data_IF_712302895649
#
_entry.id   IF_712302895649
#
_cell.length_a   1.000
_cell.length_b   1.000
_cell.length_c   1.000
_cell.angle_alpha   90.00
_cell.angle_beta   90.00
_cell.angle_gamma   90.00
#
_symmetry.space_group_name_H-M   'P 1'
#
loop_
_entity.id
_entity.type
_entity.pdbx_description
1 polymer ?
#
# COMPACT_ATOMS: atom_id res chain seq x y z
N UNK A 1 12.62 10.47 -25.90
CA UNK A 1 11.90 11.61 -24.27
C UNK A 1 12.65 12.52 -24.94
N UNK A 2 11.51 13.57 -24.28
CA UNK A 2 12.15 14.69 -24.38
C UNK A 2 12.76 15.33 -22.90
N UNK A 3 13.49 15.93 -22.76
CA UNK A 3 14.76 16.33 -21.91
C UNK A 3 14.07 17.92 -21.91
N UNK A 4 13.37 18.30 -20.10
CA UNK A 4 13.19 19.27 -19.95
C UNK A 4 13.69 20.19 -18.67
N UNK A 5 15.13 19.44 -18.51
CA UNK A 5 15.88 19.65 -17.43
C UNK A 5 16.58 18.91 -16.71
N UNK A 6 16.96 18.87 -15.71
CA UNK A 6 17.65 18.37 -14.50
C UNK A 6 17.28 18.85 -12.98
N UNK A 7 16.40 17.50 -12.39
CA UNK A 7 16.44 17.69 -10.69
C UNK A 7 17.64 17.30 -10.40
N UNK A 8 18.04 18.35 -9.17
CA UNK A 8 18.79 18.07 -8.35
C UNK A 8 19.09 17.79 -7.18
N UNK A 9 17.79 17.54 -6.56
CA UNK A 9 17.26 17.00 -5.70
C UNK A 9 16.71 17.91 -4.13
N UNK A 10 16.76 19.05 -4.72
CA UNK A 10 16.44 20.33 -3.93
C UNK A 10 15.47 20.18 -3.53
N UNK A 11 15.07 20.44 -1.62
CA UNK A 11 14.06 20.42 -1.09
C UNK A 11 12.60 21.47 -2.03
N UNK A 12 11.74 20.97 -1.71
CA UNK A 12 10.76 21.94 -2.10
C UNK A 12 9.89 22.70 -0.81
N UNK A 13 10.88 23.79 -0.87
CA UNK A 13 10.29 25.10 -0.07
C UNK A 13 8.52 25.27 -0.21
N UNK A 14 7.55 24.70 -0.98
CA UNK A 14 6.36 24.93 -0.96
C UNK A 14 5.94 26.55 -1.40
N UNK A 15 4.90 26.58 -1.97
CA UNK A 15 4.68 27.38 -2.90
C UNK A 15 4.76 28.89 -2.66
N UNK A 16 4.98 28.91 -0.91
CA UNK A 16 5.09 30.57 -0.83
C UNK A 16 6.47 31.02 -1.04
N UNK A 17 7.37 29.96 -1.01
CA UNK A 17 8.93 30.46 -0.74
C UNK A 17 9.70 29.41 -1.95
N UNK A 18 9.42 28.44 -2.79
CA UNK A 18 10.00 27.82 -3.67
C UNK A 18 10.20 28.58 -4.95
N UNK A 19 11.15 28.30 -5.37
CA UNK A 19 11.69 28.54 -6.98
C UNK A 19 11.36 27.90 -8.13
N UNK A 20 9.79 27.60 -7.94
CA UNK A 20 9.08 26.96 -9.34
C UNK A 20 9.46 26.92 -10.57
N UNK A 21 9.85 28.01 -11.01
CA UNK A 21 10.73 28.53 -12.15
C UNK A 21 11.54 27.39 -12.81
N UNK A 22 12.99 27.49 -11.45
CA UNK A 22 14.13 27.66 -11.44
C UNK A 22 14.30 25.82 -11.14
N UNK A 23 13.23 25.67 -10.91
CA UNK A 23 13.10 23.84 -10.25
C UNK A 23 13.65 22.94 -11.00
N UNK A 24 13.60 23.18 -12.52
CA UNK A 24 14.74 22.25 -13.03
C UNK A 24 15.90 22.84 -13.33
N UNK A 25 17.16 22.76 -13.30
CA UNK A 25 18.23 22.66 -13.77
C UNK A 25 19.03 22.60 -15.15
N UNK A 26 19.25 23.56 -16.06
CA UNK A 26 20.04 23.54 -17.05
C UNK A 26 21.07 22.36 -17.46
N UNK A 27 21.90 22.03 -16.48
CA UNK A 27 23.27 21.55 -16.60
C UNK A 27 23.57 20.32 -15.46
N UNK A 28 23.95 19.37 -16.17
CA UNK A 28 24.14 18.11 -15.22
C UNK A 28 25.48 17.98 -13.86
N UNK A 29 26.19 18.88 -14.06
CA UNK A 29 27.51 18.54 -13.75
C UNK A 29 27.71 19.53 -12.69
N UNK A 30 26.54 19.52 -11.96
CA UNK A 30 26.99 20.48 -10.16
C UNK A 30 26.83 19.26 -9.21
N UNK A 31 27.77 19.31 -8.37
CA UNK A 31 28.01 18.46 -7.63
C UNK A 31 27.08 18.77 -6.71
N UNK A 32 25.99 17.68 -6.10
CA UNK A 32 25.23 17.48 -4.76
C UNK A 32 25.78 17.95 -3.68
N UNK A 33 25.33 19.07 -3.10
CA UNK A 33 25.96 18.88 -1.70
C UNK A 33 25.07 17.77 -1.05
N UNK A 34 25.76 17.40 -0.48
CA UNK A 34 25.15 16.06 0.59
C UNK A 34 24.23 15.02 0.28
N UNK A 35 25.40 13.92 -0.49
CA UNK A 35 23.96 12.67 -0.81
C UNK A 35 23.54 12.29 0.70
N UNK A 36 22.65 12.71 1.22
CA UNK A 36 21.95 11.39 2.65
C UNK A 36 22.11 10.37 2.63
N UNK A 37 22.58 9.75 2.39
CA UNK A 37 22.83 8.31 2.10
C UNK A 37 21.82 7.40 2.98
N UNK A 38 21.11 6.96 2.66
CA UNK A 38 20.07 5.85 2.67
C UNK A 38 20.15 4.87 1.35
N UNK A 39 20.78 3.52 1.08
CA UNK A 39 21.28 2.31 0.25
C UNK A 39 21.86 3.22 -0.70
N UNK A 40 22.83 2.39 -1.24
CA UNK A 40 23.30 1.87 -2.57
C UNK A 40 22.90 2.68 -3.96
N UNK A 41 20.96 2.50 -3.65
CA UNK A 41 20.59 2.74 -4.84
C UNK A 41 19.84 4.02 -4.63
N UNK A 42 20.92 5.58 -3.70
CA UNK A 42 20.00 6.32 -3.98
C UNK A 42 19.48 7.19 -5.50
N UNK A 43 18.34 7.67 -5.23
CA UNK A 43 17.77 8.06 -6.86
C UNK A 43 18.53 9.31 -6.91
N UNK A 44 19.04 10.20 -5.96
CA UNK A 44 19.90 12.12 -6.01
C UNK A 44 21.43 11.01 -5.57
N UNK A 45 21.99 10.01 -6.83
CA UNK A 45 23.47 9.90 -6.52
C UNK A 45 23.81 10.96 -7.00
N UNK A 46 23.31 11.49 -8.46
CA UNK A 46 23.48 12.75 -9.65
C UNK A 46 22.68 13.35 -9.68
N UNK A 47 22.42 14.39 -10.78
CA UNK A 47 20.99 15.11 -11.12
C UNK A 47 20.77 14.36 -12.14
N UNK A 48 19.39 14.16 -11.99
CA UNK A 48 18.38 13.41 -12.56
C UNK A 48 17.49 13.92 -13.72
N UNK A 49 18.07 13.68 -15.07
CA UNK A 49 17.47 14.04 -16.20
C UNK A 49 15.78 13.58 -16.10
N UNK A 50 15.00 14.94 -15.80
CA UNK A 50 13.40 14.75 -16.08
C UNK A 50 13.02 14.49 -17.65
N UNK A 51 12.42 13.55 -17.80
CA UNK A 51 12.02 13.14 -19.04
C UNK A 51 10.90 12.42 -18.83
N UNK A 52 9.88 13.00 -20.27
CA UNK A 52 8.37 11.91 -20.08
C UNK A 52 8.49 11.08 -21.43
N UNK A 53 8.21 9.54 -21.29
CA UNK A 53 8.20 9.22 -22.29
C UNK A 53 7.15 9.71 -23.68
N UNK A 54 7.32 8.95 -24.72
CA UNK A 54 6.61 9.37 -25.73
C UNK A 54 5.67 9.14 -25.72
N UNK A 55 5.06 7.62 -25.58
CA UNK A 55 3.82 7.24 -25.37
C UNK A 55 2.64 7.87 -24.66
N UNK A 56 3.15 8.67 -23.78
CA UNK A 56 2.35 9.30 -22.51
C UNK A 56 2.10 10.79 -23.23
N UNK A 57 2.37 11.00 -24.54
CA UNK A 57 2.33 12.26 -25.04
C UNK A 57 0.75 12.31 -25.73
N UNK A 58 -0.02 13.65 -25.83
CA UNK A 58 0.29 14.88 -25.67
C UNK A 58 0.54 14.91 -24.19
N UNK A 59 1.21 16.07 -23.94
CA UNK A 59 1.75 16.68 -22.18
C UNK A 59 0.72 17.10 -21.99
N UNK A 60 -0.24 16.62 -20.97
CA UNK A 60 -1.05 17.82 -19.99
C UNK A 60 -0.85 19.02 -20.05
N UNK A 61 -1.41 19.94 -20.49
CA UNK A 61 -0.91 21.61 -19.63
C UNK A 61 -0.92 21.82 -18.44
N UNK A 62 -1.62 20.96 -17.40
CA UNK A 62 -1.14 21.19 -16.06
C UNK A 62 0.33 20.44 -15.72
N UNK A 63 0.79 19.93 -16.76
CA UNK A 63 2.28 19.27 -16.68
C UNK A 63 3.19 20.63 -16.75
N UNK A 64 2.66 21.15 -17.94
CA UNK A 64 3.19 22.08 -18.97
C UNK A 64 3.31 23.90 -17.64
N UNK A 65 2.32 23.99 -16.77
CA UNK A 65 2.00 24.93 -16.33
C UNK A 65 3.05 25.14 -15.21
N UNK A 66 3.78 24.72 -14.57
CA UNK A 66 5.33 24.57 -13.50
C UNK A 66 5.97 23.54 -13.63
N UNK A 67 7.06 24.06 -13.81
CA UNK A 67 8.05 22.64 -13.79
C UNK A 67 8.33 21.54 -12.71
N UNK A 68 7.65 21.67 -11.84
CA UNK A 68 7.64 21.73 -10.50
C UNK A 68 6.65 20.41 -10.70
N UNK A 69 5.71 19.99 -11.81
CA UNK A 69 4.64 19.09 -12.06
C UNK A 69 5.18 18.37 -12.98
N UNK A 70 6.22 18.46 -13.91
CA UNK A 70 7.24 17.25 -14.76
C UNK A 70 7.91 16.48 -13.89
N UNK A 71 8.53 17.60 -12.64
CA UNK A 71 9.51 16.89 -11.61
C UNK A 71 8.87 16.06 -10.87
N UNK A 72 7.73 16.00 -10.45
CA UNK A 72 6.84 15.57 -9.59
C UNK A 72 6.11 13.99 -10.62
N UNK A 73 5.69 14.74 -11.88
CA UNK A 73 5.71 13.52 -13.16
C UNK A 73 6.21 12.33 -13.13
N UNK A 74 7.71 12.74 -13.25
CA UNK A 74 8.72 11.86 -13.82
C UNK A 74 9.15 11.08 -12.27
N UNK A 75 9.45 11.58 -11.36
CA UNK A 75 9.59 10.99 -10.25
C UNK A 75 8.72 10.26 -9.50
N UNK A 76 7.61 10.13 -10.02
CA UNK A 76 5.93 9.24 -9.80
C UNK A 76 6.62 7.93 -10.76
N UNK A 77 6.46 8.26 -11.99
CA UNK A 77 6.83 6.91 -12.60
C UNK A 77 8.23 6.20 -12.51
N UNK A 78 9.28 6.77 -12.11
CA UNK A 78 10.67 6.23 -11.59
C UNK A 78 11.04 5.57 -10.82
N UNK A 79 10.34 6.20 -9.80
CA UNK A 79 10.75 6.09 -8.34
C UNK A 79 9.59 5.61 -7.55
N UNK A 80 8.18 6.38 -7.32
CA UNK A 80 7.52 6.46 -6.26
C UNK A 80 6.70 5.25 -6.72
N UNK A 81 6.68 4.81 -8.09
CA UNK A 81 5.80 3.49 -8.61
C UNK A 81 6.45 2.38 -8.57
N UNK A 82 7.63 2.13 -7.77
CA UNK A 82 8.66 0.84 -7.48
C UNK A 82 8.00 0.77 -6.38
N UNK A 83 7.82 1.67 -5.61
CA UNK A 83 8.03 1.55 -3.48
C UNK A 83 6.97 1.09 -3.52
N UNK A 84 5.84 1.65 -4.73
CA UNK A 84 4.11 0.85 -4.44
C UNK A 84 4.22 -0.83 -4.77
N UNK A 85 4.72 -1.69 -5.08
CA UNK A 85 5.07 -2.92 -5.23
C UNK A 85 6.05 -3.61 -4.68
N UNK A 86 5.58 -4.93 -4.37
CA UNK A 86 6.55 -5.66 -3.90
C UNK A 86 8.25 -6.25 -5.05
N UNK A 87 7.67 -6.38 -6.33
CA UNK A 87 8.29 -6.83 -7.35
C UNK A 87 8.45 -5.72 -8.68
N UNK A 88 10.08 -5.06 -9.09
CA UNK A 88 9.82 -5.03 -10.41
C UNK A 88 9.32 -5.46 -11.49
N UNK A 89 8.43 -5.24 -12.14
CA UNK A 89 7.45 -5.71 -13.05
C UNK A 89 7.75 -4.77 -14.72
N UNK A 90 8.19 -4.87 -15.67
CA UNK A 90 8.02 -3.90 -16.50
C UNK A 90 6.45 -3.48 -16.90
N UNK A 91 5.22 -4.17 -16.22
CA UNK A 91 4.12 -4.34 -16.75
C UNK A 91 3.59 -3.52 -14.97
N UNK A 92 4.17 -2.72 -14.17
CA UNK A 92 3.85 -2.47 -13.34
C UNK A 92 2.64 -1.50 -13.35
N UNK A 93 1.51 -1.39 -13.01
CA UNK A 93 0.56 -0.90 -13.47
C UNK A 93 0.27 0.50 -12.79
N UNK A 94 1.55 0.91 -11.90
CA UNK A 94 1.90 2.24 -11.10
C UNK A 94 2.46 3.29 -12.03
N UNK A 95 3.76 2.57 -13.31
CA UNK A 95 4.47 3.19 -14.34
C UNK A 95 3.91 3.30 -15.44
N UNK A 96 2.59 2.19 -15.55
CA UNK A 96 2.09 2.40 -16.67
C UNK A 96 0.66 2.61 -17.22
N UNK A 97 -0.28 1.92 -16.30
CA UNK A 97 -1.79 2.33 -16.52
C UNK A 97 -1.81 3.80 -15.68
N UNK A 98 -1.49 3.53 -14.73
CA UNK A 98 -2.15 5.15 -14.05
C UNK A 98 -0.95 6.22 -15.11
N UNK A 99 0.12 6.49 -14.68
CA UNK A 99 0.35 7.71 -15.50
C UNK A 99 -0.20 7.91 -16.84
N UNK A 100 -0.34 7.22 -17.71
CA UNK A 100 -1.42 7.03 -19.24
C UNK A 100 -2.57 8.21 -18.68
N UNK A 101 -3.65 7.57 -17.61
CA UNK A 101 -5.07 8.23 -16.96
C UNK A 101 -4.68 9.33 -17.13
N UNK A 102 -4.04 9.33 -15.74
CA UNK A 102 -3.46 10.81 -15.41
C UNK A 102 -3.08 11.37 -16.88
N UNK A 103 -2.50 11.42 -18.01
CA UNK A 103 -2.79 12.07 -18.80
C UNK A 103 -4.18 12.29 -19.18
N UNK A 104 -5.09 12.01 -19.37
CA UNK A 104 -6.21 12.22 -19.80
C UNK A 104 -7.59 12.71 -18.93
N UNK A 105 -6.99 12.81 -17.40
CA UNK A 105 -7.72 13.38 -15.98
C UNK A 105 -7.32 13.66 -15.20
N UNK A 106 -7.26 15.57 -15.74
CA UNK A 106 -6.47 16.36 -14.15
C UNK A 106 -6.54 16.18 -12.95
N UNK A 107 -7.56 15.50 -12.48
CA UNK A 107 -8.09 14.95 -10.99
C UNK A 107 -7.28 14.05 -10.50
N UNK A 108 -7.05 12.65 -11.33
CA UNK A 108 -6.02 11.57 -11.44
C UNK A 108 -4.46 12.58 -11.17
N UNK A 109 -4.29 13.11 -12.32
CA UNK A 109 -2.71 13.66 -12.59
C UNK A 109 -2.54 14.37 -11.01
N UNK A 110 -3.21 15.59 -10.70
CA UNK A 110 -3.15 16.29 -9.62
C UNK A 110 -2.93 15.57 -8.16
N UNK A 111 -3.45 14.31 -8.12
CA UNK A 111 -3.38 13.42 -6.95
C UNK A 111 -2.11 12.41 -7.27
N UNK A 112 -1.65 11.94 -8.34
CA UNK A 112 -0.43 11.84 -9.04
C UNK A 112 1.04 12.60 -8.37
N UNK A 113 0.74 13.72 -8.63
CA UNK A 113 1.88 14.89 -8.20
C UNK A 113 1.72 15.01 -6.54
N UNK A 114 0.53 15.09 -5.87
CA UNK A 114 0.63 15.34 -4.66
C UNK A 114 1.43 13.81 -3.93
N UNK A 115 0.83 12.59 -4.52
CA UNK A 115 1.48 11.43 -3.89
C UNK A 115 3.18 12.01 -4.47
N UNK A 116 3.96 12.11 -5.57
CA UNK A 116 5.00 11.97 -5.47
C UNK A 116 5.74 12.96 -4.84
N UNK A 117 5.16 14.03 -3.95
CA UNK A 117 5.62 15.18 -3.45
C UNK A 117 5.76 14.89 -2.31
N UNK A 118 4.61 14.08 -1.71
CA UNK A 118 4.68 13.63 0.36
C UNK A 118 6.16 12.58 -0.16
N UNK A 119 5.97 11.18 -0.95
CA UNK A 119 7.14 10.42 -1.42
C UNK A 119 8.38 11.13 -1.23
N UNK A 120 8.87 12.29 -1.80
CA UNK A 120 9.74 12.71 -2.20
C UNK A 120 10.43 13.51 -0.82
N UNK A 121 9.22 14.37 -0.29
CA UNK A 121 9.83 15.12 0.47
C UNK A 121 10.22 14.13 1.78
N UNK A 122 9.93 12.63 2.06
CA UNK A 122 9.88 12.25 3.23
C UNK A 122 11.98 11.32 2.52
N UNK A 123 11.74 10.97 1.15
CA UNK A 123 13.19 10.77 1.21
C UNK A 123 14.18 11.53 1.23
N UNK A 124 14.22 12.98 0.81
CA UNK A 124 14.87 14.16 1.34
C UNK A 124 14.94 14.51 2.16
N UNK A 125 14.04 14.38 3.55
CA UNK A 125 14.46 14.76 4.61
C UNK A 125 13.84 15.97 4.93
N UNK A 126 12.45 16.54 3.84
CA UNK A 126 12.09 17.73 4.54
C UNK A 126 10.26 18.07 4.86
N UNK A 127 10.03 18.99 4.79
CA UNK A 127 8.37 19.18 4.91
C UNK A 127 7.98 18.99 3.92
N UNK A 128 6.87 18.05 4.05
CA UNK A 128 5.75 17.98 2.87
C UNK A 128 5.31 19.10 2.09
N UNK A 129 5.15 19.62 1.07
CA UNK A 129 4.76 21.12 0.41
C UNK A 129 3.23 21.00 0.54
N UNK A 130 2.95 21.13 1.52
CA UNK A 130 1.58 21.49 2.56
C UNK A 130 0.55 22.35 1.21
N UNK A 131 0.82 23.56 0.73
CA UNK A 131 0.22 24.60 0.17
C UNK A 131 0.35 24.16 -1.40
N UNK A 132 0.79 23.67 -1.70
CA UNK A 132 1.21 22.90 -3.05
C UNK A 132 0.26 21.74 -3.09
N UNK A 133 0.01 20.52 -2.26
CA UNK A 133 -0.46 19.46 -1.99
C UNK A 133 -2.43 20.01 -2.22
N UNK A 134 -2.56 21.06 -0.99
CA UNK A 134 -4.21 21.12 -1.11
C UNK A 134 -4.14 22.02 -2.15
N UNK A 135 -3.51 22.65 -3.26
CA UNK A 135 -3.53 23.43 -4.61
C UNK A 135 -4.38 22.15 -5.01
N UNK A 136 -3.33 21.63 -5.37
CA UNK A 136 -3.90 20.32 -6.27
C UNK A 136 -5.19 19.51 -5.80
N UNK A 137 -4.87 18.72 -4.65
CA UNK A 137 -6.39 18.10 -4.05
C UNK A 137 -8.15 18.97 -4.04
N UNK A 138 -7.92 20.04 -4.13
CA UNK A 138 -8.80 20.85 -3.47
C UNK A 138 -10.39 20.82 -5.07
N UNK A 139 -9.80 20.72 -6.17
CA UNK A 139 -10.69 20.28 -7.00
C UNK A 139 -10.85 18.83 -7.25
N UNK A 140 -10.27 17.87 -6.37
CA UNK A 140 -10.39 16.42 -6.52
C UNK A 140 -12.10 16.30 -5.66
N UNK A 141 -12.14 16.48 -4.45
CA UNK A 141 -13.02 16.60 -3.91
C UNK A 141 -14.46 17.04 -4.34
N UNK A 142 -15.01 17.85 -5.04
CA UNK A 142 -16.21 18.28 -5.47
C UNK A 142 -16.23 17.46 -7.17
N UNK A 143 -15.36 16.68 -7.87
CA UNK A 143 -15.38 15.63 -8.37
C UNK A 143 -15.95 14.58 -7.99
N UNK A 144 -15.10 14.34 -6.88
CA UNK A 144 -15.77 12.78 -6.40
C UNK A 144 -16.69 12.57 -5.98
N UNK A 145 -17.45 13.67 -5.42
CA UNK A 145 -18.82 13.95 -4.63
C UNK A 145 -19.67 14.36 -5.98
N UNK A 146 -19.23 14.47 -6.87
CA UNK A 146 -20.17 14.66 -8.42
C UNK A 146 -20.39 13.31 -8.85
N UNK A 147 -19.68 12.23 -8.93
CA UNK A 147 -19.69 11.07 -9.54
C UNK A 147 -20.27 10.34 -8.59
N UNK A 148 -20.31 10.77 -7.03
CA UNK A 148 -20.90 9.62 -5.96
C UNK A 148 -22.69 10.53 -6.53
N UNK A 149 -23.20 11.19 -6.58
CA UNK A 149 -24.19 12.06 -7.02
C UNK A 149 -24.83 12.02 -7.89
N UNK A 150 -24.06 11.85 -9.44
CA UNK A 150 -24.28 11.85 -10.47
C UNK A 150 -25.04 10.77 -11.32
N UNK A 151 -25.73 10.89 -11.65
CA UNK A 151 -26.50 9.96 -12.68
C UNK A 151 -25.58 8.92 -13.58
N UNK A 152 -24.41 9.77 -14.12
CA UNK A 152 -23.46 9.47 -15.60
C UNK A 152 -22.61 8.11 -15.02
N UNK A 153 -22.34 7.48 -15.57
CA UNK A 153 -21.52 6.21 -15.64
C UNK A 153 -20.04 6.68 -15.04
N UNK A 154 -19.65 5.85 -13.88
CA UNK A 154 -18.30 6.15 -12.96
C UNK A 154 -17.76 5.49 -13.85
N UNK A 155 -16.35 6.91 -14.12
CA UNK A 155 -15.00 6.09 -15.26
C UNK A 155 -14.18 5.70 -14.62
N UNK A 156 -13.09 4.95 -15.11
CA UNK A 156 -11.43 4.62 -14.28
C UNK A 156 -10.89 5.63 -13.83
N UNK A 157 -10.78 6.50 -14.45
CA UNK A 157 -10.50 8.22 -13.43
C UNK A 157 -10.82 8.40 -12.34
N UNK A 158 -12.46 8.54 -12.47
CA UNK A 158 -13.31 8.99 -11.03
C UNK A 158 -12.60 7.87 -9.61
N UNK A 159 -13.02 6.51 -10.16
CA UNK A 159 -12.49 5.37 -9.58
C UNK A 159 -11.17 5.37 -8.85
N UNK A 160 -10.58 5.48 -10.08
CA UNK A 160 -9.00 5.69 -9.48
C UNK A 160 -8.33 6.67 -8.91
N UNK A 161 -9.11 8.01 -9.03
CA UNK A 161 -8.78 8.92 -8.14
C UNK A 161 -9.31 8.70 -6.54
N UNK A 162 -10.11 8.23 -6.55
CA UNK A 162 -10.32 7.96 -4.99
C UNK A 162 -10.00 6.61 -3.95
N UNK A 163 -9.42 5.62 -5.25
CA UNK A 163 -8.69 4.76 -4.60
C UNK A 163 -7.48 5.22 -4.21
N UNK A 164 -6.67 6.19 -5.33
CA UNK A 164 -5.61 6.91 -5.16
C UNK A 164 -5.25 8.15 -3.88
N UNK A 165 -6.76 9.05 -3.62
CA UNK A 165 -6.84 9.52 -2.62
C UNK A 165 -6.80 8.59 -1.25
N UNK A 166 -7.20 7.58 -1.12
CA UNK A 166 -7.26 6.40 0.05
C UNK A 166 -6.13 5.94 0.11
N UNK A 167 -4.99 5.97 -0.64
CA UNK A 167 -3.57 5.08 -0.74
C UNK A 167 -2.78 6.64 -0.24
N UNK A 168 -3.28 7.59 -0.43
CA UNK A 168 -2.33 8.46 -0.43
C UNK A 168 -2.87 8.98 1.44
N UNK A 169 -3.80 9.16 1.20
CA UNK A 169 -4.01 9.55 3.04
C UNK A 169 -3.74 8.67 3.93
N UNK A 170 -3.52 7.27 3.81
CA UNK A 170 -3.25 6.03 4.17
C UNK A 170 -0.91 5.71 4.08
N UNK A 171 -0.47 6.33 3.04
CA UNK A 171 0.80 6.25 3.32
C UNK A 171 1.01 7.93 3.64
N UNK A 172 0.12 8.37 3.63
CA UNK A 172 1.19 9.72 4.58
C UNK A 172 -0.54 10.68 4.99
N UNK A 173 -0.37 10.07 6.37
CA UNK A 173 -1.85 10.76 7.12
C UNK A 173 -1.49 11.92 7.66
N UNK A 174 -0.81 12.94 7.05
CA UNK A 174 -0.66 14.31 7.15
C UNK A 174 -0.34 15.28 5.94
N UNK A 175 -1.02 14.38 4.89
CA UNK A 175 -0.24 15.06 3.74
C UNK A 175 -1.74 16.28 3.30
N UNK A 176 -2.85 15.75 4.17
CA UNK A 176 -3.90 16.65 3.73
C UNK A 176 -3.84 17.63 5.71
N UNK A 177 -4.35 18.92 5.67
CA UNK A 177 -4.84 19.07 6.68
C UNK A 177 -5.86 19.20 6.52
N UNK A 178 -6.82 17.88 6.47
CA UNK A 178 -8.21 17.95 6.78
C UNK A 178 -8.78 16.73 7.82
N UNK A 179 -9.46 17.21 8.01
CA UNK A 179 -9.88 15.66 9.35
C UNK A 179 -10.85 14.90 8.49
N UNK A 180 -10.25 14.65 7.34
CA UNK A 180 -10.81 13.13 6.91
C UNK A 180 -9.99 11.75 7.33
N UNK A 181 -10.55 10.67 8.13
CA UNK A 181 -9.92 9.72 8.36
C UNK A 181 -9.41 8.63 6.80
N UNK A 182 -9.04 7.96 7.07
CA UNK A 182 -8.40 6.83 5.66
C UNK A 182 -9.68 6.19 5.47
N UNK A 183 -10.47 5.72 6.98
CA UNK A 183 -11.50 4.57 6.89
C UNK A 183 -12.60 5.69 5.93
N UNK A 184 -12.90 6.93 6.03
CA UNK A 184 -13.54 7.39 5.21
C UNK A 184 -13.42 7.46 4.09
N UNK A 185 -12.27 7.75 3.37
CA UNK A 185 -11.70 8.04 2.06
C UNK A 185 -11.59 6.28 1.61
N UNK A 186 -11.63 5.26 2.12
CA UNK A 186 -11.71 3.87 1.80
C UNK A 186 -13.50 3.74 1.96
N UNK A 187 -14.29 4.21 2.60
CA UNK A 187 -15.93 3.98 2.58
C UNK A 187 -15.76 4.49 1.39
N UNK A 188 -15.61 5.56 0.90
CA UNK A 188 -16.04 6.81 0.11
C UNK A 188 -15.70 5.61 -1.57
N UNK A 189 -14.66 5.28 -1.17
CA UNK A 189 -13.74 4.30 -2.75
C UNK A 189 -14.80 3.30 -2.88
N UNK A 190 -14.82 2.35 -1.69
CA UNK A 190 -16.31 1.51 -1.83
C UNK A 190 -17.44 2.05 -2.25
N UNK A 191 -17.94 2.65 -2.32
CA UNK A 191 -19.45 3.31 -2.50
C UNK A 191 -19.43 3.54 -4.55
N UNK A 192 -18.17 4.35 -4.63
CA UNK A 192 -17.84 4.37 -5.93
C UNK A 192 -17.51 2.88 -6.89
N UNK A 193 -16.65 2.09 -6.48
CA UNK A 193 -16.80 0.85 -6.81
C UNK A 193 -18.00 -0.01 -6.64
N UNK A 194 -18.91 -0.03 -5.91
CA UNK A 194 -20.51 -0.72 -5.85
C UNK A 194 -21.31 0.11 -6.98
N UNK A 195 -21.35 0.94 -6.60
CA UNK A 195 -21.90 1.70 -8.44
C UNK A 195 -21.56 1.60 -9.31
N UNK A 196 -19.94 1.35 -9.53
CA UNK A 196 -19.80 1.15 -10.65
C UNK A 196 -19.70 -0.20 -11.27
N UNK A 197 -19.81 -1.66 -10.33
CA UNK A 197 -20.30 -2.55 -10.19
C UNK A 197 -21.95 -3.07 -10.71
N UNK A 198 -22.44 -1.90 -10.47
CA UNK A 198 -24.10 -1.94 -11.24
C UNK A 198 -24.18 -1.87 -12.19
N UNK A 199 -23.17 -1.39 -13.10
CA UNK A 199 -23.61 -0.29 -14.48
C UNK A 199 -23.65 -2.03 -15.82
N UNK A 200 -24.94 -1.62 -16.17
CA UNK A 200 -24.82 -2.38 -16.95
C UNK A 200 -23.88 -3.00 -18.18
N UNK A 201 -23.36 -2.11 -18.35
CA UNK A 201 -22.11 -1.93 -19.23
C UNK A 201 -20.83 -1.58 -19.07
N UNK A 202 -20.50 -2.15 -17.84
CA UNK A 202 -18.73 -1.79 -17.51
C UNK A 202 -18.18 -2.86 -18.15
N UNK A 203 -17.60 -1.92 -18.52
CA UNK A 203 -15.97 -2.59 -19.40
C UNK A 203 -15.33 -2.78 -18.82
N UNK A 204 -14.73 -3.82 -18.45
CA UNK A 204 -13.43 -4.66 -18.23
C UNK A 204 -12.03 -4.20 -18.47
N UNK A 205 -11.61 -3.24 -18.92
CA UNK A 205 -10.34 -2.68 -19.11
C UNK A 205 -9.65 -2.85 -17.79
N UNK A 206 -7.96 -2.79 -18.53
CA UNK A 206 -6.76 -3.19 -17.96
C UNK A 206 -7.28 -2.07 -16.60
N UNK A 207 -7.31 -1.15 -16.73
CA UNK A 207 -7.52 0.03 -15.25
C UNK A 207 -8.50 -0.21 -14.67
N UNK A 208 -9.56 -0.91 -14.76
CA UNK A 208 -10.61 -1.41 -14.17
C UNK A 208 -10.22 -2.21 -13.13
N UNK A 209 -9.63 -3.49 -14.01
CA UNK A 209 -8.61 -4.50 -13.20
C UNK A 209 -7.48 -3.94 -12.12
N UNK A 210 -6.88 -3.02 -12.51
CA UNK A 210 -5.80 -2.18 -11.87
C UNK A 210 -6.73 -1.76 -10.74
N UNK A 211 -7.28 -0.75 -10.80
CA UNK A 211 -7.82 -0.38 -9.72
C UNK A 211 -9.12 -0.99 -8.47
N UNK A 212 -9.62 -1.95 -9.23
CA UNK A 212 -10.11 -2.80 -8.43
C UNK A 212 -9.19 -3.38 -7.68
N UNK A 213 -7.97 -4.27 -8.13
CA UNK A 213 -7.37 -5.11 -7.53
C UNK A 213 -6.39 -4.20 -6.35
N UNK A 214 -6.08 -2.77 -6.79
CA UNK A 214 -5.60 -2.27 -5.60
C UNK A 214 -6.93 -1.26 -4.58
N UNK A 215 -8.02 -1.10 -4.97
CA UNK A 215 -8.94 -1.22 -3.98
C UNK A 215 -8.92 -2.36 -2.83
N UNK A 216 -9.54 -3.77 -3.65
CA UNK A 216 -8.83 -4.92 -2.67
C UNK A 216 -7.87 -4.95 -1.69
N UNK A 217 -6.90 -4.51 -2.04
CA UNK A 217 -5.27 -4.11 -0.83
C UNK A 217 -5.97 -3.90 -0.24
N UNK A 218 -6.43 -2.37 -0.49
CA UNK A 218 -6.34 -1.44 0.73
C UNK A 218 -7.51 -1.56 1.58
N UNK A 219 -8.78 -2.09 0.98
CA UNK A 219 -9.93 -2.55 1.88
C UNK A 219 -9.10 -3.57 2.65
N UNK A 220 -8.60 -4.56 2.00
CA UNK A 220 -8.81 -5.83 3.16
C UNK A 220 -7.98 -5.19 4.38
N UNK A 221 -6.41 -4.33 4.43
CA UNK A 221 -5.56 -4.12 5.16
C UNK A 221 -6.34 -3.31 5.71
N UNK A 222 -7.05 -2.34 5.81
CA UNK A 222 -7.64 -1.39 6.20
C UNK A 222 -8.89 -2.14 7.08
N UNK A 223 -9.61 -3.38 6.93
CA UNK A 223 -10.41 -4.32 7.46
C UNK A 223 -9.71 -4.83 8.62
N UNK A 224 -7.99 -5.74 8.17
CA UNK A 224 -7.08 -6.13 9.14
C UNK A 224 -6.82 -4.87 10.10
N UNK A 225 -6.53 -3.55 10.04
CA UNK A 225 -6.30 -2.87 10.63
C UNK A 225 -6.95 -2.29 11.87
N UNK A 226 -8.83 -2.25 11.45
CA UNK A 226 -9.10 -1.60 12.35
C UNK A 226 -11.04 -2.44 13.07
N UNK A 227 -11.15 -2.23 14.45
CA UNK A 227 -11.99 -2.98 14.40
C UNK A 227 -13.74 -2.22 14.19
N UNK A 228 -13.36 -0.83 13.96
CA UNK A 228 -14.44 0.07 13.08
C UNK A 228 -15.22 -0.07 11.51
N UNK A 229 -13.88 -0.16 11.01
CA UNK A 229 -14.29 -0.29 9.31
C UNK A 229 -14.48 -1.79 9.15
N UNK A 230 -15.27 -1.50 8.74
CA UNK A 230 -15.69 -3.18 8.29
C UNK A 230 -15.42 -3.27 6.47
N UNK A 231 -14.16 -3.83 5.93
CA UNK A 231 -13.82 -4.38 4.83
C UNK A 231 -14.83 -5.44 4.12
N UNK A 232 -15.35 -5.51 3.34
CA UNK A 232 -16.24 -6.11 2.18
C UNK A 232 -15.82 -6.62 1.20
N UNK A 233 -14.57 -6.54 0.25
CA UNK A 233 -14.15 -6.38 -0.74
C UNK A 233 -14.26 -8.13 -1.19
N UNK A 234 -14.15 -8.93 -0.24
CA UNK A 234 -14.28 -10.15 -0.74
C UNK A 234 -15.30 -10.72 -0.79
N UNK A 235 -16.49 -10.24 0.35
CA UNK A 235 -17.63 -10.76 -0.11
C UNK A 235 -18.74 -10.21 -0.97
N UNK A 236 -18.12 -9.21 -1.47
CA UNK A 236 -19.06 -8.65 -2.64
C UNK A 236 -18.47 -9.20 -4.36
N UNK A 237 -16.67 -9.29 -3.89
CA UNK A 237 -16.09 -9.80 -5.45
C UNK A 237 -16.35 -11.39 -5.85
N UNK A 238 -17.16 -11.25 -6.75
CA UNK A 238 -17.23 -12.69 -7.90
C UNK A 238 -15.91 -12.90 -8.22
N UNK A 239 -15.94 -12.29 -8.35
CA UNK A 239 -14.02 -12.19 -9.56
C UNK A 239 -13.05 -12.86 -8.33
N UNK A 240 -12.81 -12.77 -6.97
CA UNK A 240 -12.19 -12.53 -5.87
C UNK A 240 -12.41 -13.97 -4.97
N UNK A 241 -13.71 -14.41 -5.49
CA UNK A 241 -14.53 -15.84 -5.25
C UNK A 241 -13.56 -16.87 -5.45
N UNK A 242 -13.98 -16.59 -6.83
CA UNK A 242 -12.99 -17.25 -8.35
C UNK A 242 -12.25 -17.83 -8.06
N UNK A 243 -11.06 -16.35 -8.26
CA UNK A 243 -9.74 -16.31 -7.74
C UNK A 243 -8.70 -17.01 -6.54
N UNK A 244 -9.50 -17.40 -5.33
CA UNK A 244 -9.42 -17.88 -4.48
C UNK A 244 -8.94 -19.38 -4.93
N UNK A 245 -9.56 -19.92 -5.63
CA UNK A 245 -9.13 -21.29 -6.16
C UNK A 245 -7.85 -21.08 -6.92
N UNK A 246 -7.64 -20.08 -7.25
CA UNK A 246 -6.32 -20.25 -8.43
C UNK A 246 -5.36 -19.07 -8.09
N UNK A 247 -3.96 -19.85 -7.25
CA UNK A 247 -2.96 -19.04 -6.74
C UNK A 247 -2.02 -18.17 -8.05
N UNK A 248 -3.06 -17.61 -8.37
CA UNK A 248 -2.68 -16.43 -9.18
C UNK A 248 -1.86 -15.10 -8.71
N UNK A 249 -0.82 -15.02 -9.22
CA UNK A 249 0.50 -13.45 -8.34
C UNK A 249 -0.77 -12.37 -8.91
N UNK A 250 -0.54 -11.86 -7.74
CA UNK A 250 -0.78 -10.42 -7.97
C UNK A 250 0.44 -9.62 -8.33
N UNK A 251 0.76 -9.50 -9.80
CA UNK A 251 2.11 -8.47 -9.43
C UNK A 251 1.80 -6.96 -9.25
N UNK A 252 1.25 -6.27 -8.58
CA UNK A 252 1.05 -5.40 -7.76
C UNK A 252 1.29 -5.30 -6.59
N UNK A 253 0.88 -6.31 -5.63
CA UNK A 253 1.26 -6.49 -4.21
C UNK A 253 2.02 -7.40 -3.67
N UNK A 254 2.66 -8.71 -4.87
CA UNK A 254 3.94 -9.46 -4.56
C UNK A 254 2.96 -10.75 -3.87
N UNK A 255 1.46 -10.67 -3.64
CA UNK A 255 1.00 -12.24 -2.86
C UNK A 255 0.14 -12.55 -3.73
N UNK A 256 -0.68 -13.70 -3.71
CA UNK A 256 -1.86 -14.02 -4.25
C UNK A 256 -2.93 -13.48 -3.82
N UNK A 257 -4.26 -13.58 -4.68
CA UNK A 257 -5.20 -13.26 -4.56
C UNK A 257 -5.71 -14.43 -3.15
N UNK A 258 -5.14 -15.49 -3.28
CA UNK A 258 -5.30 -16.89 -1.92
C UNK A 258 -4.99 -15.80 -0.54
N UNK A 259 -4.16 -15.66 -0.68
CA UNK A 259 -3.10 -14.80 0.57
C UNK A 259 -4.16 -13.63 0.79
N UNK A 260 -4.68 -12.84 0.09
CA UNK A 260 -5.41 -11.58 0.36
C UNK A 260 -6.70 -11.97 0.76
N UNK A 261 -7.98 -12.89 0.05
CA UNK A 261 -8.49 -13.95 0.83
C UNK A 261 -9.21 -14.21 2.08
N UNK A 262 -7.47 -15.00 2.21
CA UNK A 262 -7.57 -15.51 3.44
C UNK A 262 -7.85 -14.62 4.68
N UNK A 263 -6.86 -13.76 4.29
CA UNK A 263 -6.40 -12.41 5.33
C UNK A 263 -7.66 -11.58 5.64
N UNK A 264 -8.46 -11.54 4.17
CA UNK A 264 -9.90 -10.63 4.89
C UNK A 264 -11.06 -11.49 5.14
N UNK A 265 -10.98 -12.81 4.94
CA UNK A 265 -12.11 -13.53 5.72
C UNK A 265 -11.59 -13.33 6.97
N UNK A 266 -10.06 -13.62 7.91
CA UNK A 266 -9.84 -13.46 8.94
C UNK A 266 -10.05 -12.16 9.91
N UNK A 267 -9.66 -10.99 8.70
CA UNK A 267 -10.34 -9.74 9.58
C UNK A 267 -11.68 -9.94 9.55
N UNK A 268 -12.48 -10.32 8.93
CA UNK A 268 -14.22 -9.91 9.15
C UNK A 268 -14.85 -10.93 9.98
N UNK A 269 -14.13 -12.16 10.13
CA UNK A 269 -14.23 -13.15 11.15
C UNK A 269 -13.90 -13.16 12.43
N UNK A 270 -12.68 -12.50 12.98
CA UNK A 270 -11.95 -11.83 14.32
C UNK A 270 -13.39 -10.60 14.47
N UNK A 271 -14.05 -10.02 13.95
CA UNK A 271 -14.84 -8.46 13.92
C UNK A 271 -15.77 -9.64 14.68
N UNK A 272 -16.45 -10.37 13.74
CA UNK A 272 -17.37 -10.79 13.81
C UNK A 272 -17.51 -11.49 15.59
N UNK A 273 -16.44 -12.15 15.88
CA UNK A 273 -16.19 -13.02 16.81
C UNK A 273 -16.00 -12.34 18.21
N UNK A 274 -15.23 -10.88 17.79
CA UNK A 274 -15.76 -9.92 18.59
C UNK A 274 -17.34 -9.59 19.24
N UNK A 275 -17.90 -9.09 17.93
CA UNK A 275 -18.84 -8.48 18.47
C UNK A 275 -20.14 -10.11 19.27
N UNK A 276 -19.92 -10.92 18.69
CA UNK A 276 -20.71 -12.37 19.21
C UNK A 276 -19.97 -12.50 20.63
N UNK A 277 -18.99 -12.34 21.17
CA UNK A 277 -18.44 -12.36 22.13
C UNK A 277 -18.99 -10.82 23.44
N UNK A 278 -18.74 -9.93 23.16
CA UNK A 278 -19.24 -8.63 23.23
C UNK A 278 -21.02 -8.80 23.83
N UNK A 279 -21.73 -9.12 22.80
CA UNK A 279 -23.24 -9.64 22.95
C UNK A 279 -23.81 -10.63 23.62
N UNK A 280 -23.25 -11.92 23.47
CA UNK A 280 -23.31 -13.04 24.04
C UNK A 280 -22.73 -13.88 24.90
N UNK A 281 -21.11 -13.12 24.99
CA UNK A 281 -20.59 -13.66 26.05
C UNK A 281 -19.78 -14.81 25.40
N UNK A 282 -19.91 -15.13 24.25
CA UNK A 282 -19.57 -16.48 23.34
C UNK A 282 -19.55 -16.33 21.94
N UNK A 283 -18.37 -16.39 20.92
CA UNK A 283 -19.46 -16.57 19.83
C UNK A 283 -20.20 -17.57 19.19
N UNK A 284 -20.97 -17.56 18.06
CA UNK A 284 -21.94 -18.67 18.08
C UNK A 284 -21.29 -19.93 17.26
N UNK A 285 -21.85 -21.24 17.25
CA UNK A 285 -21.35 -22.56 16.89
C UNK A 285 -20.84 -22.31 15.04
N UNK A 286 -22.01 -21.57 14.60
CA UNK A 286 -21.02 -21.26 13.13
C UNK A 286 -19.78 -20.76 12.92
N UNK A 287 -19.66 -19.46 13.55
CA UNK A 287 -18.38 -18.17 13.66
C UNK A 287 -17.67 -19.54 13.97
N UNK A 288 -17.72 -20.50 15.22
CA UNK A 288 -16.73 -21.34 15.64
C UNK A 288 -15.92 -22.45 14.38
N UNK A 289 -17.03 -23.04 13.54
CA UNK A 289 -17.13 -23.91 12.52
C UNK A 289 -15.96 -23.25 11.53
N UNK A 290 -16.48 -21.86 11.41
CA UNK A 290 -15.90 -21.39 9.98
C UNK A 290 -14.71 -20.69 10.69
N UNK A 291 -14.43 -20.37 11.85
CA UNK A 291 -12.98 -20.72 12.31
C UNK A 291 -11.82 -21.72 11.87
N UNK A 292 -12.83 -22.98 12.76
CA UNK A 292 -11.41 -23.98 12.56
C UNK A 292 -11.36 -24.21 10.70
N UNK A 293 -12.31 -24.16 9.87
CA UNK A 293 -11.71 -24.30 8.31
C UNK A 293 -11.18 -23.37 7.64
N UNK A 294 -11.22 -22.17 8.66
CA UNK A 294 -10.38 -21.36 8.00
C UNK A 294 -8.51 -21.31 8.42
N UNK A 295 -8.44 -21.84 9.89
CA UNK A 295 -7.50 -21.86 10.13
C UNK A 295 -6.69 -23.26 9.53
N UNK A 296 -7.53 -24.49 8.86
CA UNK A 296 -7.03 -25.59 8.19
C UNK A 296 -6.36 -25.01 6.64
N UNK A 297 -7.61 -24.35 5.71
CA UNK A 297 -7.24 -23.83 4.81
C UNK A 297 -5.70 -22.57 4.67
N UNK A 298 -5.60 -21.86 5.79
CA UNK A 298 -4.64 -21.14 6.09
C UNK A 298 -3.19 -22.61 6.52
N UNK A 299 -3.26 -23.07 7.42
CA UNK A 299 -2.28 -24.11 7.74
C UNK A 299 -2.11 -25.30 6.33
N UNK A 300 -2.75 -25.44 5.37
CA UNK A 300 -2.48 -26.15 4.08
C UNK A 300 -1.81 -25.38 3.01
N UNK A 301 -2.75 -23.82 2.99
CA UNK A 301 -2.21 -22.93 2.23
C UNK A 301 -0.77 -22.71 2.54
N UNK A 302 -0.09 -22.73 3.95
CA UNK A 302 1.63 -22.46 4.24
C UNK A 302 2.41 -23.77 3.94
N UNK A 303 1.88 -25.13 3.39
CA UNK A 303 2.42 -25.68 3.55
C UNK A 303 2.58 -25.81 1.38
N UNK A 304 1.15 -25.61 0.90
CA UNK A 304 1.32 -25.42 -0.84
C UNK A 304 2.53 -24.06 -1.12
N UNK A 305 2.43 -23.01 -0.47
CA UNK A 305 3.06 -21.82 -0.83
C UNK A 305 4.77 -22.08 -0.96
N UNK A 306 5.01 -23.28 -0.25
CA UNK A 306 7.03 -23.69 -0.12
C UNK A 306 6.97 -24.34 -1.42
N UNK A 307 6.00 -25.01 -1.90
CA UNK A 307 6.05 -25.94 -2.74
C UNK A 307 6.05 -25.09 -4.63
N UNK A 308 5.19 -24.03 -4.05
CA UNK A 308 4.83 -23.68 -5.50
C UNK A 308 5.85 -22.45 -6.02
N UNK A 309 5.36 -22.72 -7.66
CA UNK A 309 6.81 -21.77 -8.47
C UNK A 309 5.58 -20.68 -8.99
N UNK A 310 6.26 -19.60 -8.88
CA UNK A 310 5.29 -18.35 -9.00
C UNK A 310 5.79 -17.54 -10.70
N UNK A 311 5.17 -17.66 -11.18
CA UNK A 311 5.80 -17.30 -12.50
C UNK A 311 5.24 -15.50 -12.37
N UNK A 312 5.50 -14.86 -13.07
CA UNK A 312 4.70 -12.91 -12.96
C UNK A 312 5.20 -13.50 -14.82
N UNK A 313 3.86 -13.06 -15.28
CA UNK A 313 3.56 -13.43 -17.09
C UNK A 313 4.83 -12.17 -17.72
N UNK A 314 4.53 -11.07 -16.65
CA UNK A 314 5.63 -10.12 -17.52
C UNK A 314 7.43 -10.46 -17.11
N UNK A 315 7.49 -11.41 -16.63
CA UNK A 315 9.04 -11.51 -16.42
C UNK A 315 9.67 -13.14 -17.00
N UNK A 316 10.76 -13.40 -17.83
CA UNK A 316 11.63 -14.79 -17.45
C UNK A 316 11.61 -14.56 -16.47
N UNK A 317 10.96 -15.56 -15.87
CA UNK A 317 10.53 -16.32 -14.42
C UNK A 317 12.24 -16.56 -14.23
N UNK A 318 12.70 -15.61 -12.60
CA UNK A 318 14.37 -15.50 -12.23
C UNK A 318 13.85 -16.31 -10.85
N UNK A 319 14.81 -17.52 -10.62
CA UNK A 319 14.53 -17.88 -9.28
C UNK A 319 13.97 -17.04 -8.04
N UNK A 320 14.77 -16.17 -8.04
CA UNK A 320 15.27 -14.82 -7.19
C UNK A 320 13.83 -14.40 -6.64
N UNK A 321 12.70 -14.00 -7.97
CA UNK A 321 11.56 -13.61 -8.09
C UNK A 321 10.49 -14.40 -6.96
N UNK A 322 10.47 -15.97 -7.66
CA UNK A 322 9.94 -17.10 -6.72
C UNK A 322 10.16 -16.59 -5.29
N UNK A 323 11.17 -16.87 -4.91
CA UNK A 323 11.66 -16.86 -3.55
C UNK A 323 10.71 -15.61 -2.85
N UNK A 324 10.96 -14.04 -3.29
CA UNK A 324 10.37 -13.20 -2.85
C UNK A 324 9.31 -13.55 -2.53
N UNK A 325 8.06 -13.91 -3.73
CA UNK A 325 6.57 -14.08 -3.68
C UNK A 325 6.59 -15.22 -2.33
N UNK A 326 7.03 -16.27 -2.44
CA UNK A 326 6.93 -17.51 -1.00
C UNK A 326 7.24 -16.67 0.21
N UNK A 327 8.24 -15.86 0.43
CA UNK A 327 8.65 -15.16 1.50
C UNK A 327 7.08 -14.16 1.83
N UNK A 328 6.65 -13.66 0.93
CA UNK A 328 5.38 -12.62 1.40
C UNK A 328 4.37 -13.48 1.50
N UNK A 329 4.08 -14.22 0.47
CA UNK A 329 2.63 -14.65 0.59
C UNK A 329 2.81 -15.76 2.37
N UNK A 330 3.67 -16.35 2.62
CA UNK A 330 3.96 -17.06 3.75
C UNK A 330 4.20 -15.78 4.90
N UNK A 331 4.43 -14.89 5.22
CA UNK A 331 4.44 -13.62 6.28
C UNK A 331 3.32 -13.28 6.14
N UNK A 332 1.96 -12.94 4.95
CA UNK A 332 1.02 -12.80 5.44
C UNK A 332 -0.46 -13.88 5.76
N UNK A 333 0.45 -15.21 5.39
CA UNK A 333 -0.43 -16.17 5.41
C UNK A 333 -0.44 -16.74 7.42
N UNK A 334 0.88 -16.14 7.42
CA UNK A 334 1.17 -16.70 9.52
C UNK A 334 0.42 -15.54 10.18
N UNK A 335 0.92 -14.22 9.60
CA UNK A 335 -0.21 -12.92 9.92
C UNK A 335 -1.56 -13.48 10.26
N UNK A 336 -2.51 -14.04 9.42
CA UNK A 336 -3.44 -14.49 9.33
C UNK A 336 -3.76 -15.14 10.66
N UNK A 337 -2.69 -15.97 10.42
CA UNK A 337 -2.69 -16.98 11.81
C UNK A 337 -2.62 -16.82 13.32
N UNK A 338 -1.72 -15.97 13.17
CA UNK A 338 -1.28 -14.92 14.20
C UNK A 338 -2.51 -14.12 14.48
N UNK A 339 -3.21 -13.19 13.96
CA UNK A 339 -4.66 -12.89 13.64
C UNK A 339 -5.94 -13.89 14.42
N UNK A 340 -5.92 -14.56 13.77
CA UNK A 340 -6.73 -16.15 14.54
C UNK A 340 -6.79 -16.58 15.78
N UNK A 341 -5.19 -16.45 15.92
CA UNK A 341 -5.04 -17.15 17.13
C UNK A 341 -5.41 -16.32 18.56
N UNK A 342 -4.65 -15.28 18.55
CA UNK A 342 -4.77 -14.36 19.59
C UNK A 342 -6.12 -13.51 19.47
N UNK A 343 -7.05 -13.33 18.69
CA UNK A 343 -8.31 -12.47 18.40
C UNK A 343 -9.42 -13.40 18.28
N UNK A 344 -9.79 -14.48 17.62
CA UNK A 344 -10.50 -15.46 17.47
C UNK A 344 -10.55 -16.71 18.53
N UNK A 345 -9.37 -17.25 18.63
CA UNK A 345 -8.98 -18.29 19.84
C UNK A 345 -8.33 -17.96 20.92
N UNK A 346 -8.32 -16.37 21.47
CA UNK A 346 -8.14 -15.70 22.52
C UNK A 346 -6.63 -16.91 22.97
N UNK A 347 -5.66 -17.49 22.34
CA UNK A 347 -4.34 -17.63 22.52
C UNK A 347 -3.68 -16.47 23.42
N UNK A 348 -2.76 -17.11 24.40
CA UNK A 348 -1.77 -15.79 25.21
C UNK A 348 -0.50 -16.46 23.95
N UNK A 349 -0.01 -14.70 23.96
CA UNK A 349 1.71 -14.62 23.13
C UNK A 349 2.56 -15.61 23.27
N UNK A 350 2.54 -16.46 24.14
CA UNK A 350 3.42 -17.51 24.69
C UNK A 350 2.86 -18.59 23.84
N UNK A 351 1.69 -19.17 23.72
CA UNK A 351 1.07 -20.40 22.57
C UNK A 351 2.12 -20.60 21.32
N UNK A 352 2.69 -22.00 21.71
CA UNK A 352 3.51 -22.49 20.35
C UNK A 352 3.03 -22.26 19.17
N UNK A 353 1.54 -21.95 19.03
CA UNK A 353 1.23 -21.69 17.79
C UNK A 353 1.35 -19.99 17.72
N UNK A 354 1.17 -19.67 18.30
CA UNK A 354 1.43 -17.96 17.82
C UNK A 354 3.41 -18.04 17.95
N UNK A 355 3.76 -18.04 18.82
CA UNK A 355 5.27 -18.12 18.47
C UNK A 355 5.99 -19.03 16.78
N UNK A 356 5.68 -19.82 16.79
CA UNK A 356 5.84 -20.42 15.45
C UNK A 356 5.28 -19.47 14.15
N UNK A 357 4.46 -19.23 14.44
CA UNK A 357 3.71 -18.18 13.24
C UNK A 357 4.72 -16.42 13.27
N UNK A 358 4.89 -16.16 14.41
CA UNK A 358 6.50 -15.24 14.48
C UNK A 358 7.50 -15.49 14.01
N UNK A 359 8.15 -16.78 14.38
CA UNK A 359 9.72 -17.22 14.05
C UNK A 359 9.31 -17.21 12.17
N UNK A 360 8.28 -17.90 11.67
CA UNK A 360 8.26 -18.47 9.95
C UNK A 360 7.58 -16.69 9.34
N UNK A 361 6.90 -15.76 10.39
CA UNK A 361 7.25 -14.35 9.70
C UNK A 361 9.03 -14.06 10.09
N UNK A 362 9.20 -14.01 10.93
CA UNK A 362 10.54 -13.75 10.73
C UNK A 362 11.83 -13.89 9.99
N UNK A 363 11.60 -15.55 9.47
CA UNK A 363 12.36 -16.47 8.78
C UNK A 363 11.84 -15.85 7.12
N UNK A 364 10.99 -15.74 6.66
CA UNK A 364 10.32 -15.27 5.21
C UNK A 364 10.93 -13.59 5.56
N UNK A 365 11.15 -12.98 6.29
CA UNK A 365 11.31 -11.30 5.99
C UNK A 365 13.27 -11.68 5.86
N UNK A 366 13.65 -12.81 6.80
CA UNK A 366 15.29 -13.28 6.15
C UNK A 366 15.30 -13.52 5.16
N UNK A 367 14.87 -14.59 4.50
CA UNK A 367 14.73 -14.79 3.32
C UNK A 367 15.10 -13.45 2.05
N UNK A 368 13.74 -12.63 2.32
CA UNK A 368 13.73 -11.55 1.37
C UNK A 368 15.67 -10.73 1.67
N UNK A 369 16.43 -10.52 2.67
CA UNK A 369 17.69 -10.50 2.60
C UNK A 369 18.68 -10.16 1.21
N UNK A 370 18.47 -11.58 0.94
CA UNK A 370 18.60 -11.92 -0.32
C UNK A 370 18.80 -11.76 -1.20
N UNK A 371 17.37 -10.54 -1.29
CA UNK A 371 16.92 -10.03 -3.50
C UNK A 371 16.77 -8.30 -2.89
N UNK A 372 17.39 -7.94 -1.86
CA UNK A 372 16.88 -6.17 -1.68
C UNK A 372 15.31 -5.90 -2.11
N UNK A 373 14.48 -6.74 -1.70
CA UNK A 373 13.15 -6.22 -1.77
C UNK A 373 12.52 -5.71 -0.10
N UNK A 374 13.00 -5.04 0.26
CA UNK A 374 12.67 -4.65 1.66
C UNK A 374 12.07 -3.49 1.66
N UNK A 375 11.50 -2.93 0.83
CA UNK A 375 10.90 -1.45 1.25
C UNK A 375 9.47 -1.69 0.37
N UNK A 376 8.70 -3.03 0.36
CA UNK A 376 7.80 -2.99 0.34
C UNK A 376 6.39 -3.00 1.10
N UNK A 377 5.19 -2.32 1.01
CA UNK A 377 4.56 -1.93 2.06
C UNK A 377 3.39 -3.34 2.55
N UNK A 378 3.53 -4.16 1.55
CA UNK A 378 3.02 -5.60 2.20
C UNK A 378 3.36 -6.24 3.02
N UNK A 379 4.24 -6.03 3.69
CA UNK A 379 5.03 -6.52 4.99
C UNK A 379 5.02 -5.73 6.00
N UNK A 380 4.00 -4.78 6.37
CA UNK A 380 3.76 -3.88 7.43
C UNK A 380 2.89 -4.53 8.00
N UNK A 381 2.24 -4.99 7.93
CA UNK A 381 1.18 -5.78 8.68
C UNK A 381 1.62 -7.03 9.42
N UNK A 382 2.49 -8.17 8.75
CA UNK A 382 2.90 -9.44 9.29
C UNK A 382 4.20 -8.85 10.32
N UNK A 383 4.81 -7.83 10.12
CA UNK A 383 6.24 -7.50 10.99
C UNK A 383 5.73 -6.96 12.09
N UNK A 384 4.26 -6.30 12.23
CA UNK A 384 3.64 -5.21 13.60
C UNK A 384 3.48 -5.94 14.19
N UNK A 385 2.75 -7.40 13.85
CA UNK A 385 2.01 -8.65 14.08
C UNK A 385 3.10 -9.63 14.35
N UNK A 386 3.91 -9.64 14.16
CA UNK A 386 4.89 -10.15 14.61
C UNK A 386 5.75 -9.78 15.74
N UNK A 387 5.69 -8.28 15.63
CA UNK A 387 6.60 -7.49 16.58
C UNK A 387 5.79 -7.38 17.89
N UNK A 388 4.43 -6.87 18.26
CA UNK A 388 3.60 -7.39 19.35
C UNK A 388 3.49 -8.79 19.78
N UNK A 389 3.31 -9.92 19.20
CA UNK A 389 3.92 -11.08 20.05
C UNK A 389 5.08 -11.34 20.12
N UNK A 390 6.34 -10.65 19.76
CA UNK A 390 7.44 -11.42 19.98
C UNK A 390 8.20 -11.59 21.03
N UNK A 391 8.16 -12.39 21.61
CA UNK A 391 8.88 -12.53 23.38
C UNK A 391 10.18 -11.97 23.02
N UNK A 392 10.89 -12.32 22.52
CA UNK A 392 12.87 -12.29 22.80
C UNK A 392 12.64 -10.65 22.20
N UNK A 393 13.90 -10.28 22.83
CA UNK A 393 14.20 -9.01 22.47
C UNK A 393 14.90 -8.56 21.60
N UNK A 394 15.60 -9.84 20.77
CA UNK A 394 16.13 -9.62 19.61
C UNK A 394 15.55 -9.82 18.41
N UNK A 395 14.26 -10.27 18.59
CA UNK A 395 12.93 -10.31 17.31
C UNK A 395 12.24 -8.87 17.36
N UNK A 396 11.98 -8.50 18.44
CA UNK A 396 11.59 -6.91 18.74
C UNK A 396 12.53 -5.72 17.43
N UNK A 397 13.75 -6.25 17.54
CA UNK A 397 14.99 -5.13 17.51
C UNK A 397 14.80 -5.35 15.89
N UNK A 398 15.09 -7.12 15.48
CA UNK A 398 14.96 -7.17 14.32
C UNK A 398 13.60 -6.98 13.22
N UNK A 399 12.70 -6.80 13.94
CA UNK A 399 11.33 -6.18 13.51
C UNK A 399 11.50 -4.52 13.48
N UNK A 400 11.83 -3.78 14.13
CA UNK A 400 12.05 -2.51 14.28
C UNK A 400 13.32 -2.28 13.31
N UNK A 401 14.22 -2.98 12.90
CA UNK A 401 14.95 -2.37 11.72
C UNK A 401 14.43 -2.82 10.43
N UNK A 402 13.62 -3.71 10.28
CA UNK A 402 12.94 -3.70 9.06
C UNK A 402 11.81 -3.06 8.80
N UNK A 403 10.77 -2.40 9.84
CA UNK A 403 9.87 -0.86 9.62
C UNK A 403 10.95 0.29 9.04
N UNK A 404 12.18 0.36 10.04
CA UNK A 404 13.22 1.48 9.57
C UNK A 404 13.18 1.54 8.10
N UNK A 405 13.63 0.63 7.61
CA UNK A 405 13.98 0.33 6.22
C UNK A 405 12.82 0.89 5.10
N UNK A 406 11.63 0.30 5.47
CA UNK A 406 10.19 0.88 4.88
C UNK A 406 9.98 2.16 4.41
N UNK A 407 10.56 2.80 5.77
CA UNK A 407 9.92 3.90 6.51
C UNK A 407 11.31 4.67 5.65
N UNK A 408 12.81 4.39 5.44
CA UNK A 408 13.73 4.81 4.85
C UNK A 408 13.85 4.64 3.66
N UNK A 409 12.77 4.01 3.30
CA UNK A 409 12.05 4.11 1.58
C UNK A 409 11.20 5.05 1.17
N UNK A 410 10.65 6.02 2.21
CA UNK A 410 9.82 7.09 2.27
C UNK A 410 7.91 6.84 2.37
N UNK A 411 7.67 5.73 3.00
CA UNK A 411 6.53 5.16 3.63
C UNK A 411 6.28 6.11 4.72
N UNK A 412 5.48 7.03 5.09
CA UNK A 412 5.06 7.57 5.96
C UNK A 412 4.57 7.24 6.86
N UNK A 413 3.62 6.13 6.59
CA UNK A 413 2.65 5.46 7.92
C UNK A 413 3.23 4.61 8.88
N UNK A 414 4.53 4.11 8.27
CA UNK A 414 5.29 3.48 9.14
C UNK A 414 5.92 4.07 10.20
N UNK A 415 6.28 5.50 10.50
CA UNK A 415 6.06 6.00 11.80
C UNK A 415 5.23 5.92 12.66
N UNK A 416 3.79 5.91 12.63
CA UNK A 416 2.81 5.68 13.46
C UNK A 416 2.62 4.00 13.93
N UNK A 417 2.87 3.52 12.76
CA UNK A 417 3.01 1.91 13.33
C UNK A 417 4.14 0.95 14.04
N UNK A 418 5.40 2.27 13.89
CA UNK A 418 6.97 1.77 14.95
C UNK A 418 6.16 2.52 16.45
N UNK A 419 5.33 3.94 16.38
CA UNK A 419 4.93 4.27 17.88
C UNK A 419 3.93 3.53 18.20
N UNK A 420 2.74 3.12 17.71
CA UNK A 420 2.07 2.02 18.34
C UNK A 420 2.48 0.59 18.52
N UNK A 421 3.54 -0.31 17.80
CA UNK A 421 4.33 -0.87 17.85
C UNK A 421 5.23 -0.70 19.86
N UNK A 422 5.89 0.47 19.47
CA UNK A 422 6.31 0.86 20.97
C UNK A 422 5.40 0.99 22.02
N UNK A 423 4.24 1.65 21.94
CA UNK A 423 3.38 1.55 22.72
C UNK A 423 2.45 0.08 23.57
N UNK A 424 2.51 -0.31 22.20
CA UNK A 424 2.38 -2.31 23.16
C UNK A 424 3.36 -2.42 24.05
N UNK A 425 4.74 -2.27 23.45
CA UNK A 425 5.94 -2.41 24.42
C UNK A 425 5.94 -2.36 25.53
N UNK A 426 5.56 -0.78 25.95
CA UNK A 426 5.89 -0.15 27.03
C UNK A 426 4.73 -0.33 28.01
N UNK A 427 3.63 -0.63 27.50
CA UNK A 427 2.56 -0.47 28.19
C UNK A 427 1.64 -1.83 28.54
N UNK A 428 2.47 -3.07 27.53
CA UNK A 428 2.45 -4.30 27.55
C UNK A 428 1.25 -4.49 27.21
N UNK A 429 -0.07 -3.58 26.76
CA UNK A 429 -1.56 -3.90 26.02
C UNK A 429 -1.66 -4.20 25.00
N UNK A 430 -2.38 -4.81 24.65
CA UNK A 430 -3.35 -5.56 23.24
C UNK A 430 -2.92 -4.44 22.37
N UNK A 431 -2.49 -4.18 21.30
CA UNK A 431 -2.62 -2.98 20.34
C UNK A 431 -3.76 -2.69 19.59
N UNK A 432 -4.91 -3.77 20.08
CA UNK A 432 -6.62 -3.36 19.50
C UNK A 432 -7.09 -2.60 20.03
N UNK A 433 -6.01 -2.44 21.42
CA UNK A 433 -6.73 -1.41 22.64
C UNK A 433 -6.63 -0.38 22.44
N UNK A 434 -4.67 -0.23 21.76
CA UNK A 434 -4.11 0.87 21.54
C UNK A 434 -4.49 1.92 19.72
N UNK A 435 -4.89 1.25 19.48
CA UNK A 435 -4.75 1.47 17.87
C UNK A 435 -6.02 2.63 17.44
N UNK A 436 -5.08 4.10 17.56
CA UNK A 436 -6.09 5.19 17.02
C UNK A 436 -5.73 5.56 15.70
N UNK A 437 -6.21 5.57 14.86
CA UNK A 437 -6.71 5.77 13.72
C UNK A 437 -5.19 5.25 12.64
N UNK A 438 -4.55 4.21 13.17
CA UNK A 438 -3.55 3.28 12.58
C UNK A 438 -3.94 2.65 11.50
N UNK A 439 -3.57 2.77 10.26
CA UNK A 439 -3.16 1.87 8.85
C UNK A 439 -2.42 1.06 9.04
N UNK A 440 -2.10 -0.51 9.06
CA UNK A 440 -1.03 -1.84 9.24
C UNK A 440 -0.76 -2.21 7.76
N UNK A 441 -0.88 -1.44 6.91
CA UNK A 441 -0.53 -1.86 5.28
C UNK A 441 0.09 -0.54 4.39
#
# INVERSE_FOLDING_TARGET
>A
MDNFGYDRGLPDLDLPKNNDKDALGQNNNIPIDSPQQCSSDFYYAAPVAVTIPHHLTPIPSVLLENPMNLLYYHYFINYTANVLVTHQCPSNPFSTILPRLATEDDNLLRLLLAYAACHRARLLRHAEPKNRIATWVTPVFPSLRQALSGNEPITDSAFGSCVMLASLTQSYPLAFDLPISWQEHLSLARRLYSLRLGQEHLQRTNATIFFGRWFAYLDTFGSASSDTYQGAYYEWSRELKMAEQIPELQCLAGFTNKSLCLLSRTAELAKRCDYERRLHGQPAVQTITMSQQLRMNLELFTLEIKHTRYDCACSQSSTSSTEVYRAVNAAISHAALIYLHRRVYMLPSESRLVQFSVNAILHAFNELKGYNAFDTPDIILPLFLAGCEARDPGKAVDVLQRLQSIENAGMGQVVRVKALLQECWDTKRDWTELKHNVLLG
#
